data_IF_100271773604
#
_entry.id   IF_100271773604
#
_cell.length_a   1.000
_cell.length_b   1.000
_cell.length_c   1.000
_cell.angle_alpha   90.00
_cell.angle_beta   90.00
_cell.angle_gamma   90.00
#
_symmetry.space_group_name_H-M   'P 1'
#
loop_
_entity.id
_entity.type
_entity.pdbx_description
1 polymer ?
#
# COMPACT_ATOMS: atom_id res chain seq x y z
N UNK A 1 -3.97 13.94 24.57
CA UNK A 1 -3.41 12.43 25.41
C UNK A 1 -4.66 11.01 24.29
N UNK A 2 -5.48 11.83 24.40
CA UNK A 2 -6.64 10.43 23.74
C UNK A 2 -6.32 9.68 22.05
N UNK A 3 -5.30 10.27 21.28
CA UNK A 3 -5.00 9.84 20.22
C UNK A 3 -4.61 7.95 20.11
N UNK A 4 -6.02 7.32 19.62
CA UNK A 4 -5.72 6.33 19.43
C UNK A 4 -4.68 5.61 18.19
N UNK A 5 -3.87 6.53 18.11
CA UNK A 5 -2.57 6.62 16.79
C UNK A 5 -1.48 6.21 17.34
N UNK A 6 -0.69 4.91 17.27
CA UNK A 6 0.38 4.41 17.73
C UNK A 6 0.51 2.97 17.37
N UNK A 7 1.73 2.64 17.64
CA UNK A 7 2.05 1.34 17.36
C UNK A 7 2.83 0.93 16.18
N UNK A 8 3.46 -0.01 16.10
CA UNK A 8 4.71 -0.91 15.11
C UNK A 8 3.98 -0.25 13.47
N UNK A 9 2.71 -0.47 13.23
CA UNK A 9 2.07 -0.18 11.73
C UNK A 9 2.15 1.62 11.93
N UNK A 10 2.32 2.54 12.77
CA UNK A 10 2.63 3.68 13.07
C UNK A 10 3.53 4.41 12.72
N UNK A 11 4.57 3.27 13.47
CA UNK A 11 5.84 4.31 13.34
C UNK A 11 7.06 4.75 12.16
N UNK A 12 7.67 5.80 12.28
CA UNK A 12 7.65 6.19 11.07
C UNK A 12 8.64 5.91 10.77
N UNK A 13 9.69 5.71 11.33
CA UNK A 13 10.48 3.92 10.04
C UNK A 13 9.99 3.17 9.83
N UNK A 14 8.98 2.29 9.93
CA UNK A 14 8.00 1.37 9.04
C UNK A 14 7.63 2.01 8.26
N UNK A 15 6.68 3.54 8.25
CA UNK A 15 6.18 3.80 7.19
C UNK A 15 6.97 4.63 6.05
N UNK A 16 8.19 4.65 6.11
CA UNK A 16 9.27 5.31 5.57
C UNK A 16 9.95 4.19 4.74
N UNK A 17 10.19 2.94 5.25
CA UNK A 17 10.83 1.57 4.92
C UNK A 17 10.16 1.56 3.47
N UNK A 18 8.42 1.25 4.26
CA UNK A 18 7.50 0.53 3.48
C UNK A 18 6.78 1.87 2.48
N UNK A 19 7.30 2.49 1.91
CA UNK A 19 6.69 3.61 1.23
C UNK A 19 7.69 3.97 -0.35
N UNK A 20 7.46 3.97 -1.15
CA UNK A 20 8.11 4.98 -2.38
C UNK A 20 8.72 6.34 -1.77
N UNK A 21 9.73 6.54 -2.45
CA UNK A 21 10.51 8.40 -2.11
C UNK A 21 9.38 9.42 -2.91
N UNK A 22 8.30 8.91 -3.58
CA UNK A 22 7.35 10.64 -4.02
C UNK A 22 6.57 9.88 -3.46
N UNK A 23 6.27 8.78 -2.71
CA UNK A 23 4.56 8.47 -2.23
C UNK A 23 4.12 7.56 -1.33
N UNK A 24 3.50 7.40 -0.56
CA UNK A 24 3.24 6.09 0.53
C UNK A 24 2.24 4.95 -0.23
N UNK A 25 2.72 3.96 0.20
CA UNK A 25 2.63 3.00 -0.29
C UNK A 25 1.73 1.71 0.24
N UNK A 26 0.62 1.54 0.41
CA UNK A 26 -0.13 0.37 1.35
C UNK A 26 -0.05 -0.85 1.01
N UNK A 27 0.25 -1.02 -0.67
CA UNK A 27 0.73 -2.47 -1.24
C UNK A 27 2.40 -3.02 -0.32
N UNK A 28 2.87 -2.34 -0.41
CA UNK A 28 4.59 -2.82 0.12
C UNK A 28 4.41 -2.67 1.49
N UNK A 29 3.76 -2.33 2.25
CA UNK A 29 3.27 -2.21 3.45
C UNK A 29 2.44 -3.33 3.74
N UNK A 30 1.55 -3.82 3.41
CA UNK A 30 0.49 -5.04 3.42
C UNK A 30 1.47 -6.38 3.16
N UNK A 31 2.32 -6.29 2.09
CA UNK A 31 3.66 -7.59 1.92
C UNK A 31 4.69 -7.33 3.13
N UNK A 32 5.20 -6.14 3.47
CA UNK A 32 6.28 -6.37 4.93
C UNK A 32 5.42 -7.11 5.65
N UNK A 33 3.78 -6.41 6.11
CA UNK A 33 3.53 -6.91 7.21
C UNK A 33 3.52 -8.78 7.55
N UNK A 34 3.04 -9.47 5.90
CA UNK A 34 2.61 -10.61 5.75
C UNK A 34 3.86 -11.47 5.82
N UNK A 35 4.84 -10.51 5.39
CA UNK A 35 6.18 -11.64 5.42
C UNK A 35 6.90 -11.29 7.17
N UNK A 36 6.92 -10.30 7.61
CA UNK A 36 7.48 -9.87 8.84
C UNK A 36 6.82 -10.09 10.19
N UNK A 37 5.49 -10.26 10.13
CA UNK A 37 4.80 -10.46 11.35
C UNK A 37 3.94 -11.82 11.47
N UNK A 38 3.81 -12.00 9.69
CA UNK A 38 2.77 -13.59 9.81
C UNK A 38 3.43 -14.44 9.56
N UNK A 39 4.90 -14.29 8.68
CA UNK A 39 5.73 -15.14 8.24
C UNK A 39 5.07 -15.83 6.90
N UNK A 40 3.84 -15.45 6.29
CA UNK A 40 3.02 -15.88 5.11
C UNK A 40 3.34 -15.18 3.87
N UNK A 41 4.93 -14.78 3.30
CA UNK A 41 5.14 -13.87 2.27
C UNK A 41 3.87 -14.15 0.98
N UNK A 42 3.26 -12.96 0.72
CA UNK A 42 2.52 -13.19 -0.36
C UNK A 42 2.97 -13.98 -1.89
N UNK A 43 2.23 -14.49 -2.74
CA UNK A 43 3.14 -14.94 -4.18
C UNK A 43 3.52 -14.11 -4.70
N UNK A 44 4.23 -14.48 -5.63
CA UNK A 44 5.05 -13.27 -6.25
C UNK A 44 4.11 -13.03 -7.29
N UNK A 45 4.28 -11.56 -7.55
CA UNK A 45 3.43 -10.41 -8.34
C UNK A 45 2.93 -11.20 -9.76
N UNK A 46 2.01 -10.62 -10.66
CA UNK A 46 1.66 -11.21 -11.65
C UNK A 46 2.51 -10.75 -12.71
N UNK A 47 3.02 -11.40 -13.75
CA UNK A 47 3.72 -10.94 -14.91
C UNK A 47 2.73 -9.91 -15.65
N UNK A 48 2.94 -8.75 -15.86
CA UNK A 48 2.19 -7.30 -16.65
C UNK A 48 1.24 -7.15 -15.88
N UNK A 49 1.20 -6.58 -14.39
CA UNK A 49 0.44 -5.69 -14.01
C UNK A 49 0.82 -4.57 -13.63
N UNK A 50 -0.14 -3.21 -14.61
CA UNK A 50 0.47 -2.08 -14.98
C UNK A 50 0.61 -1.00 -13.59
N UNK A 51 2.11 -0.22 -14.03
CA UNK A 51 1.90 0.64 -12.23
C UNK A 51 0.21 1.21 -11.98
N UNK A 52 0.40 1.69 -11.04
CA UNK A 52 -0.62 2.45 -10.60
C UNK A 52 -0.92 3.85 -11.39
N UNK A 53 -1.81 4.27 -12.30
CA UNK A 53 -1.66 4.83 -13.05
C UNK A 53 -1.81 6.59 -12.49
N UNK A 54 -1.18 7.16 -12.35
CA UNK A 54 -0.89 8.46 -11.63
C UNK A 54 -1.24 9.40 -12.61
N UNK A 55 -2.09 9.37 -13.50
CA UNK A 55 -2.89 10.42 -14.61
C UNK A 55 -4.18 10.08 -14.75
N UNK A 56 -4.90 9.12 -14.31
CA UNK A 56 -6.02 9.07 -14.19
C UNK A 56 -6.97 9.52 -13.20
N UNK A 57 -6.34 9.39 -11.75
CA UNK A 57 -6.72 9.49 -10.68
C UNK A 57 -6.24 11.43 -10.15
N UNK A 58 -7.08 12.55 -10.31
CA UNK A 58 -7.02 13.62 -9.77
C UNK A 58 -5.47 13.67 -9.35
N UNK A 59 -4.39 14.32 -8.73
CA UNK A 59 -3.54 14.67 -8.06
C UNK A 59 -3.65 14.66 -7.06
N UNK A 60 -5.14 15.27 -6.62
CA UNK A 60 -5.35 15.86 -5.04
C UNK A 60 -6.06 15.39 -4.54
N UNK A 61 -6.26 13.82 -4.55
CA UNK A 61 -6.82 12.93 -4.24
C UNK A 61 -5.64 11.68 -3.01
N UNK A 62 -6.16 11.68 -2.08
CA UNK A 62 -5.46 10.50 -1.28
C UNK A 62 -4.96 9.42 -1.73
N UNK A 63 -3.46 8.94 -1.22
CA UNK A 63 -3.72 7.42 -2.44
C UNK A 63 -4.24 6.49 -1.71
N UNK A 64 -5.32 6.55 -0.34
CA UNK A 64 -6.03 5.52 -0.01
C UNK A 64 -6.95 5.69 -1.27
N UNK A 65 -7.48 7.00 -1.64
CA UNK A 65 -8.59 6.52 -2.55
C UNK A 65 -8.54 6.40 -3.87
N UNK A 66 -6.96 6.46 -4.43
CA UNK A 66 -6.50 6.18 -5.41
C UNK A 66 -6.58 4.55 -5.85
N UNK A 67 -5.91 3.81 -4.82
CA UNK A 67 -6.09 2.41 -4.61
C UNK A 67 -7.25 2.00 -4.30
N UNK A 68 -8.04 2.72 -3.61
CA UNK A 68 -9.74 2.06 -3.95
C UNK A 68 -10.42 1.97 -4.74
N UNK A 69 -9.86 3.42 -6.09
CA UNK A 69 -10.87 3.09 -7.50
C UNK A 69 -10.02 2.09 -8.12
N UNK A 70 -8.27 1.93 -8.20
CA UNK A 70 -7.60 0.50 -8.66
C UNK A 70 -8.06 -0.73 -8.38
N UNK A 71 -8.37 -1.08 -6.86
CA UNK A 71 -9.44 -2.04 -6.62
C UNK A 71 -10.41 -2.31 -7.27
N UNK A 72 -11.24 -1.46 -7.78
CA UNK A 72 -12.38 -1.34 -8.80
C UNK A 72 -11.77 -2.92 -9.72
N UNK A 73 -11.06 -3.01 -10.65
CA UNK A 73 -10.73 -4.12 -11.12
C UNK A 73 -10.75 -5.32 -10.71
N UNK A 74 -11.15 -6.07 -11.04
CA UNK A 74 -11.22 -7.68 -10.78
C UNK A 74 -9.96 -8.01 -10.12
N UNK A 75 -9.38 -7.90 -11.24
CA UNK A 75 -7.71 -8.60 -11.22
C UNK A 75 -7.13 -7.73 -10.44
N UNK A 76 -6.99 -6.39 -9.87
CA UNK A 76 -6.30 -5.89 -8.82
C UNK A 76 -7.03 -5.47 -7.39
N UNK A 77 -7.76 -5.96 -7.44
CA UNK A 77 -8.41 -6.11 -6.08
C UNK A 77 -7.94 -7.59 -5.14
N UNK A 78 -7.56 -8.61 -5.45
CA UNK A 78 -6.69 -8.89 -4.53
C UNK A 78 -5.49 -8.27 -4.01
N UNK A 79 -4.67 -7.30 -4.43
CA UNK A 79 -3.69 -6.33 -3.76
C UNK A 79 -4.27 -5.52 -2.85
#
# INVERSE_FOLDING_TARGET
PDSKRGGLLRQGSVLAVTSFATRTSPIIRGVWVLGSIFGAPPPPPLPNVPSLDESTVAANLPMRERLAAHRSNAVCASC
#
